data_IF_010168047024
#
_entry.id   IF_010168047024
#
_cell.length_a   1.000
_cell.length_b   1.000
_cell.length_c   1.000
_cell.angle_alpha   90.00
_cell.angle_beta   90.00
_cell.angle_gamma   90.00
#
_symmetry.space_group_name_H-M   'P 1'
#
loop_
_entity.id
_entity.type
_entity.pdbx_description
1 polymer ?
#
# COMPACT_ATOMS: atom_id res chain seq x y z
N UNK A 1 43.87 -70.46 -58.10
CA UNK A 1 42.81 -70.71 -58.23
C UNK A 1 42.11 -71.84 -56.97
N UNK A 2 41.93 -71.28 -56.07
CA UNK A 2 40.55 -69.81 -55.99
C UNK A 2 40.22 -70.14 -54.22
N UNK A 3 41.04 -68.80 -53.47
CA UNK A 3 40.84 -69.32 -52.28
C UNK A 3 40.17 -68.19 -51.27
N UNK A 4 39.98 -67.13 -52.13
CA UNK A 4 39.99 -65.78 -51.80
C UNK A 4 38.63 -64.87 -51.92
N UNK A 5 37.29 -65.82 -52.27
CA UNK A 5 36.50 -65.08 -52.37
C UNK A 5 35.15 -65.29 -50.89
N UNK A 6 35.31 -66.30 -49.98
CA UNK A 6 34.56 -66.35 -48.69
C UNK A 6 35.01 -65.10 -47.44
N UNK A 7 36.02 -64.86 -47.06
CA UNK A 7 35.92 -63.81 -46.73
C UNK A 7 36.22 -62.15 -46.31
N UNK A 8 35.99 -61.70 -47.83
CA UNK A 8 35.54 -60.59 -48.02
C UNK A 8 34.10 -59.97 -48.13
N UNK A 9 33.19 -61.18 -47.99
CA UNK A 9 31.42 -61.38 -47.66
C UNK A 9 31.28 -60.79 -46.16
N UNK A 10 31.79 -61.31 -45.38
CA UNK A 10 31.85 -61.25 -43.99
C UNK A 10 32.43 -60.37 -43.55
N UNK A 11 33.02 -59.65 -43.94
CA UNK A 11 33.83 -58.67 -43.45
C UNK A 11 32.79 -56.97 -43.68
N UNK A 12 32.31 -57.35 -44.83
CA UNK A 12 31.59 -56.18 -45.36
C UNK A 12 30.52 -56.33 -44.77
N UNK A 13 29.69 -57.22 -44.23
CA UNK A 13 28.10 -57.40 -43.62
C UNK A 13 28.17 -56.74 -42.40
N UNK A 14 29.28 -56.99 -41.56
CA UNK A 14 29.47 -56.46 -39.65
C UNK A 14 29.87 -55.05 -39.83
N UNK A 15 30.51 -54.40 -40.83
CA UNK A 15 30.54 -52.77 -40.59
C UNK A 15 29.11 -51.81 -40.74
N UNK A 16 28.10 -52.86 -41.95
CA UNK A 16 26.81 -52.31 -42.11
C UNK A 16 26.05 -51.77 -40.73
N UNK A 17 26.05 -53.16 -40.12
CA UNK A 17 24.74 -53.55 -38.61
C UNK A 17 25.72 -52.59 -37.55
N UNK A 18 26.96 -52.04 -37.43
CA UNK A 18 27.24 -51.29 -36.43
C UNK A 18 26.89 -50.16 -36.43
N UNK A 19 27.17 -49.65 -37.36
CA UNK A 19 26.50 -48.08 -38.15
C UNK A 19 25.15 -48.24 -37.92
N UNK A 20 24.09 -48.77 -38.04
CA UNK A 20 22.69 -48.46 -38.12
C UNK A 20 22.43 -48.59 -36.53
N UNK A 21 22.81 -49.50 -35.75
CA UNK A 21 22.35 -49.44 -34.65
C UNK A 21 23.33 -48.49 -33.54
N UNK A 22 24.39 -47.95 -33.88
CA UNK A 22 24.81 -46.14 -33.62
C UNK A 22 23.94 -45.27 -34.39
N UNK A 23 23.22 -45.63 -34.98
CA UNK A 23 22.17 -44.32 -36.00
C UNK A 23 20.77 -44.52 -35.14
N UNK A 24 20.36 -45.69 -34.49
CA UNK A 24 19.25 -45.65 -33.84
C UNK A 24 19.07 -45.40 -32.60
N UNK A 25 19.89 -45.44 -32.21
CA UNK A 25 20.48 -45.18 -30.52
C UNK A 25 20.29 -43.39 -30.48
N UNK A 26 21.46 -42.92 -31.41
CA UNK A 26 21.25 -41.37 -31.41
C UNK A 26 19.72 -40.41 -31.75
N UNK A 27 19.29 -41.30 -32.59
CA UNK A 27 17.95 -41.06 -32.95
C UNK A 27 16.85 -41.50 -31.67
N UNK A 28 17.15 -42.27 -31.18
CA UNK A 28 16.52 -42.31 -29.69
C UNK A 28 16.73 -41.13 -28.62
N UNK A 29 17.61 -40.97 -28.60
CA UNK A 29 18.22 -40.25 -27.56
C UNK A 29 17.77 -38.83 -28.08
N UNK A 30 17.87 -38.33 -29.43
CA UNK A 30 17.35 -37.23 -29.76
C UNK A 30 15.98 -36.63 -29.79
N UNK A 31 15.04 -37.83 -29.74
CA UNK A 31 13.50 -37.71 -29.49
C UNK A 31 13.36 -38.02 -28.67
N UNK A 32 14.37 -38.26 -27.71
CA UNK A 32 14.07 -37.63 -26.17
C UNK A 32 14.87 -36.88 -25.39
N UNK A 33 14.65 -35.35 -25.94
CA UNK A 33 14.19 -33.87 -25.33
C UNK A 33 13.17 -33.82 -25.19
N UNK A 34 12.70 -34.68 -24.07
CA UNK A 34 12.02 -34.48 -23.25
C UNK A 34 11.52 -32.51 -23.69
N UNK A 35 10.02 -32.39 -24.60
CA UNK A 35 9.70 -30.79 -23.91
C UNK A 35 10.33 -30.31 -23.01
N UNK A 36 10.58 -29.29 -22.71
CA UNK A 36 10.47 -28.86 -21.18
C UNK A 36 8.78 -28.72 -21.13
N UNK A 37 8.12 -28.98 -19.82
CA UNK A 37 7.15 -28.93 -19.85
C UNK A 37 6.45 -27.23 -20.03
N UNK A 38 5.92 -26.81 -21.11
CA UNK A 38 5.46 -25.54 -20.64
C UNK A 38 5.18 -25.09 -20.09
N UNK A 39 5.79 -24.39 -19.07
CA UNK A 39 5.66 -23.70 -17.71
C UNK A 39 4.69 -22.98 -18.20
N UNK A 40 3.18 -22.90 -17.63
CA UNK A 40 2.60 -22.10 -17.64
C UNK A 40 2.39 -21.31 -16.56
N UNK A 41 3.51 -20.55 -16.54
CA UNK A 41 4.10 -19.16 -15.79
C UNK A 41 3.48 -18.20 -16.26
N UNK A 42 2.30 -18.02 -16.69
CA UNK A 42 1.00 -16.94 -17.68
C UNK A 42 -0.15 -17.13 -16.76
N UNK A 43 -0.67 -18.29 -15.75
CA UNK A 43 -1.76 -18.77 -15.41
C UNK A 43 -1.80 -18.86 -13.98
N UNK A 44 -1.07 -18.82 -13.03
CA UNK A 44 -0.82 -18.80 -11.79
C UNK A 44 -1.26 -17.00 -10.89
N UNK A 45 -1.47 -16.09 -11.51
CA UNK A 45 -1.55 -15.26 -11.17
C UNK A 45 -3.20 -14.21 -10.77
N UNK A 46 -3.47 -15.33 -11.78
CA UNK A 46 -5.74 -15.00 -11.33
C UNK A 46 -6.36 -15.61 -10.27
N UNK A 47 -5.83 -15.05 -8.59
CA UNK A 47 -6.76 -15.67 -8.09
C UNK A 47 -6.03 -16.00 -6.59
N UNK A 48 -5.04 -15.88 -6.36
CA UNK A 48 -4.23 -16.33 -5.45
C UNK A 48 -4.69 -14.92 -4.23
N UNK A 49 -5.63 -14.66 -3.05
CA UNK A 49 -6.01 -13.57 -2.49
C UNK A 49 -4.31 -13.96 -2.10
N UNK A 50 -3.69 -12.29 -1.91
CA UNK A 50 -2.74 -11.68 -1.16
C UNK A 50 -3.00 -11.28 -0.26
N UNK A 51 -2.93 -11.52 1.21
CA UNK A 51 -2.97 -10.80 2.41
C UNK A 51 -2.52 -9.33 2.33
N UNK A 52 -0.93 -8.94 1.85
CA UNK A 52 -0.75 -7.41 1.40
C UNK A 52 -2.27 -6.64 0.41
N UNK A 53 -2.12 -7.48 -0.55
CA UNK A 53 -2.96 -7.07 -1.73
C UNK A 53 -4.66 -6.45 -0.68
N UNK A 54 -4.65 -7.21 0.27
CA UNK A 54 -6.10 -7.02 1.09
C UNK A 54 -5.80 -5.86 2.20
N UNK A 55 -4.74 -5.44 2.58
CA UNK A 55 -3.89 -4.87 3.61
C UNK A 55 -3.94 -3.68 2.81
N UNK A 56 -3.48 -3.54 1.69
CA UNK A 56 -3.48 -2.33 0.65
C UNK A 56 -4.74 -1.38 0.37
N UNK A 57 -5.68 -2.71 0.10
CA UNK A 57 -7.45 -2.14 -0.10
C UNK A 57 -7.61 -1.93 1.22
N UNK A 58 -7.71 -2.08 2.47
CA UNK A 58 -7.88 -1.60 3.77
C UNK A 58 -7.45 -0.17 3.99
N UNK A 59 -5.97 -0.30 3.94
CA UNK A 59 -5.25 1.15 4.20
C UNK A 59 -6.04 2.09 3.19
N UNK A 60 -5.85 1.95 1.86
CA UNK A 60 -6.59 2.93 0.61
C UNK A 60 -8.05 3.53 1.19
N UNK A 61 -9.06 2.34 1.88
CA UNK A 61 -10.31 2.46 2.53
C UNK A 61 -10.00 3.01 3.68
N UNK A 62 -9.62 3.55 4.53
CA UNK A 62 -9.33 4.15 5.87
C UNK A 62 -8.91 5.34 5.23
N UNK A 63 -7.99 5.96 4.56
CA UNK A 63 -7.01 6.91 4.34
C UNK A 63 -8.24 7.69 3.01
N UNK A 64 -9.26 7.38 2.18
CA UNK A 64 -10.54 7.75 2.04
C UNK A 64 -11.19 8.51 2.49
N UNK A 65 -11.24 7.42 3.51
CA UNK A 65 -12.18 8.05 4.80
C UNK A 65 -12.20 8.83 5.53
N UNK A 66 -10.74 8.76 6.07
CA UNK A 66 -10.26 10.11 6.86
C UNK A 66 -9.62 11.55 6.01
N UNK A 67 -9.56 11.36 4.94
CA UNK A 67 -9.88 12.16 3.82
C UNK A 67 -10.65 13.20 4.32
N UNK A 68 -12.09 12.60 3.92
CA UNK A 68 -13.51 13.18 3.92
C UNK A 68 -13.72 13.64 5.84
N UNK A 69 -13.47 13.12 6.22
CA UNK A 69 -13.66 13.11 7.49
C UNK A 69 -12.90 14.57 7.85
N UNK A 70 -11.78 14.54 7.91
CA UNK A 70 -11.08 15.80 8.08
C UNK A 70 -11.32 17.07 6.94
N UNK A 71 -11.54 16.96 5.87
CA UNK A 71 -12.55 18.27 5.57
C UNK A 71 -13.69 18.55 6.07
N UNK A 72 -14.66 17.53 6.64
CA UNK A 72 -15.63 17.88 7.01
C UNK A 72 -16.29 18.32 8.59
N UNK A 73 -14.26 18.20 9.18
CA UNK A 73 -13.92 18.73 10.31
C UNK A 73 -13.45 19.84 10.18
N UNK A 74 -12.54 20.31 9.12
CA UNK A 74 -11.99 21.65 8.80
C UNK A 74 -13.06 22.56 8.46
N UNK A 75 -14.37 22.40 7.74
CA UNK A 75 -15.42 23.01 7.39
C UNK A 75 -16.15 23.72 9.06
N UNK A 76 -16.51 22.75 9.81
CA UNK A 76 -17.18 22.45 11.27
C UNK A 76 -16.23 23.74 11.93
N UNK A 77 -14.76 23.52 12.13
CA UNK A 77 -13.99 23.96 12.96
C UNK A 77 -13.60 25.43 12.16
N UNK A 78 -13.98 25.98 11.31
CA UNK A 78 -14.21 27.18 10.65
C UNK A 78 -15.22 28.13 11.07
N UNK A 79 -16.48 26.80 10.87
CA UNK A 79 -18.03 27.75 11.45
C UNK A 79 -18.22 28.10 12.76
N UNK A 80 -17.21 27.43 13.80
CA UNK A 80 -16.97 27.62 14.98
C UNK A 80 -15.56 28.64 15.56
N UNK A 81 -14.75 29.53 14.51
CA UNK A 81 -14.23 30.76 14.33
C UNK A 81 -12.93 29.47 14.95
N UNK A 82 -12.56 28.39 15.14
CA UNK A 82 -11.36 27.78 15.16
C UNK A 82 -10.06 27.93 13.65
N UNK A 83 -9.94 28.91 13.59
CA UNK A 83 -9.35 28.73 11.66
C UNK A 83 -7.98 28.12 11.96
N UNK A 84 -6.82 28.15 12.44
CA UNK A 84 -5.59 27.34 12.46
C UNK A 84 -6.18 25.77 12.81
N UNK A 85 -7.23 25.33 13.67
CA UNK A 85 -8.10 23.83 13.60
C UNK A 85 -8.49 23.59 12.72
N UNK A 86 -9.16 24.42 11.61
CA UNK A 86 -9.43 23.93 10.01
C UNK A 86 -8.48 24.13 9.57
N UNK A 87 -7.62 25.02 9.44
CA UNK A 87 -6.52 25.16 8.50
C UNK A 87 -5.94 23.15 8.49
N UNK A 88 -5.50 23.00 10.39
CA UNK A 88 -4.95 21.87 10.22
C UNK A 88 -5.61 20.55 10.06
N UNK A 89 -6.67 20.23 9.81
CA UNK A 89 -7.80 19.37 9.66
C UNK A 89 -7.73 19.75 8.26
N UNK A 90 -7.63 20.84 7.13
CA UNK A 90 -7.63 20.63 6.08
C UNK A 90 -6.12 20.34 5.15
N UNK A 91 -5.10 20.54 6.71
CA UNK A 91 -3.90 19.94 5.97
C UNK A 91 -3.86 18.20 6.14
N UNK A 92 -4.72 17.55 7.02
CA UNK A 92 -4.63 16.33 7.17
C UNK A 92 -5.24 15.71 6.42
N UNK A 93 -6.37 16.59 5.62
CA UNK A 93 -6.96 15.70 4.48
C UNK A 93 -6.04 15.62 3.49
N UNK A 94 -5.54 16.73 3.45
CA UNK A 94 -4.10 16.84 2.05
C UNK A 94 -3.28 15.60 2.22
N UNK A 95 -2.81 15.43 3.58
CA UNK A 95 -1.74 14.61 3.74
C UNK A 95 -2.45 13.03 3.89
N UNK A 96 -3.36 13.08 4.20
CA UNK A 96 -4.61 11.40 3.93
C UNK A 96 -5.02 10.93 2.06
N UNK A 97 -4.97 12.35 1.51
CA UNK A 97 -5.15 11.93 -0.10
C UNK A 97 -3.70 11.44 -0.50
N UNK A 98 -2.75 11.95 0.05
CA UNK A 98 -1.04 11.44 -0.41
C UNK A 98 -1.12 9.91 -0.49
N UNK A 99 -1.34 9.49 1.05
CA UNK A 99 -1.44 8.15 1.41
C UNK A 99 -2.19 7.12 0.77
N UNK A 100 -3.72 7.71 0.60
CA UNK A 100 -3.97 7.13 -0.47
C UNK A 100 -4.07 6.95 -2.19
N UNK A 101 -3.25 8.26 -2.21
CA UNK A 101 -2.45 8.30 -3.72
C UNK A 101 -1.43 7.71 -3.74
N UNK A 102 -1.02 7.09 -3.10
CA UNK A 102 0.54 6.41 -2.98
C UNK A 102 -0.08 4.41 -2.44
N UNK A 103 -0.89 4.24 -1.67
CA UNK A 103 -1.50 2.62 -1.91
C UNK A 103 -2.35 2.46 -2.89
N UNK A 104 -3.10 3.51 -3.96
CA UNK A 104 -3.57 3.01 -5.39
C UNK A 104 -2.42 2.69 -6.04
N UNK A 105 -1.23 3.18 -6.34
CA UNK A 105 -0.04 3.13 -6.89
C UNK A 105 0.18 1.87 -6.88
N UNK A 106 0.58 1.39 -5.62
CA UNK A 106 0.59 -0.39 -5.46
C UNK A 106 0.09 -0.72 -5.90
N UNK A 107 -1.37 -0.68 -5.38
CA UNK A 107 -2.77 -1.44 -5.90
C UNK A 107 -2.86 -1.46 -7.50
N UNK A 108 -2.46 -1.02 -7.85
CA UNK A 108 -2.46 -0.94 -9.67
C UNK A 108 -0.87 -1.74 -9.83
N UNK A 109 -0.04 -1.74 -9.46
CA UNK A 109 1.30 -2.10 -9.68
C UNK A 109 1.12 -3.54 -9.50
N UNK A 110 0.42 -3.91 -8.52
CA UNK A 110 -0.04 -5.20 -8.22
C UNK A 110 -0.94 -5.96 -8.96
N UNK A 111 -1.51 -4.81 -10.53
CA UNK A 111 -2.57 -5.63 -11.25
C UNK A 111 -3.86 -6.05 -11.29
N UNK A 112 -4.14 -4.65 -9.58
CA UNK A 112 -5.42 -4.65 -8.93
C UNK A 112 -6.26 -3.05 -9.41
N UNK A 113 -7.26 -3.49 -9.17
CA UNK A 113 -7.94 -1.68 -9.19
C UNK A 113 -8.32 -1.62 -7.80
N UNK A 114 -8.00 0.11 -7.20
CA UNK A 114 -8.86 0.58 -6.12
C UNK A 114 -9.85 0.21 -6.09
N UNK A 115 -10.33 -0.67 -4.75
CA UNK A 115 -11.71 -0.55 -4.38
C UNK A 115 -12.25 0.59 -3.19
N UNK A 116 -12.88 1.49 -4.14
CA UNK A 116 -13.07 2.36 -3.26
C UNK A 116 -14.73 2.18 -2.29
N UNK A 117 -14.66 1.78 -0.73
CA UNK A 117 -15.80 1.16 0.44
C UNK A 117 -15.95 2.76 1.00
N UNK A 118 -16.32 3.67 0.52
CA UNK A 118 -16.68 5.00 1.58
C UNK A 118 -17.32 4.71 2.52
N UNK A 119 -16.94 4.20 3.61
CA UNK A 119 -18.29 4.23 4.84
C UNK A 119 -17.69 5.75 5.23
N UNK A 120 -18.97 6.17 5.21
CA UNK A 120 -19.24 8.01 5.74
C UNK A 120 -19.44 7.65 7.28
N UNK A 121 -18.37 8.14 7.52
CA UNK A 121 -18.33 8.09 8.99
C UNK A 121 -19.88 9.48 9.29
N UNK A 122 -20.55 8.87 10.09
CA UNK A 122 -22.07 9.58 10.50
C UNK A 122 -21.38 10.55 11.42
N UNK A 123 -20.76 12.03 10.49
CA UNK A 123 -19.99 13.11 10.84
C UNK A 123 -21.73 12.93 12.84
N UNK A 124 -21.32 13.39 13.37
CA UNK A 124 -22.14 13.91 14.49
C UNK A 124 -23.03 15.28 14.30
N UNK A 125 -23.73 15.23 13.31
CA UNK A 125 -24.65 16.22 12.86
C UNK A 125 -25.62 16.07 14.25
N UNK A 126 -26.03 17.24 14.79
CA UNK A 126 -26.87 17.70 15.70
C UNK A 126 -28.29 16.87 15.85
N UNK A 127 -28.26 15.30 15.15
CA UNK A 127 -29.81 15.48 15.22
C UNK A 127 -29.63 13.83 16.50
N UNK A 128 -28.76 13.46 16.46
CA UNK A 128 -29.49 11.98 17.41
C UNK A 128 -28.06 12.24 18.83
N UNK A 129 -27.70 13.27 19.37
CA UNK A 129 -27.41 13.50 20.33
C UNK A 129 -27.93 15.04 21.08
N UNK A 130 -29.24 14.67 21.52
CA UNK A 130 -30.16 15.41 22.47
C UNK A 130 -28.85 16.19 23.71
N UNK A 131 -28.48 17.06 23.50
CA UNK A 131 -26.99 17.61 24.44
C UNK A 131 -28.01 19.15 24.67
N UNK A 132 -28.56 19.90 25.62
CA UNK A 132 -29.01 20.87 26.02
C UNK A 132 -28.03 21.53 26.08
N UNK A 133 -27.35 22.51 25.45
CA UNK A 133 -27.38 23.51 26.05
C UNK A 133 -26.22 24.43 25.51
N UNK A 134 -26.37 25.84 25.21
CA UNK A 134 -25.42 26.86 24.13
C UNK A 134 -23.65 26.53 24.55
N UNK A 135 -23.16 25.54 25.22
CA UNK A 135 -21.70 25.05 25.58
C UNK A 135 -21.50 24.21 24.20
N UNK A 136 -22.16 23.65 23.94
CA UNK A 136 -22.33 22.31 22.73
C UNK A 136 -20.92 22.94 21.71
N UNK A 137 -20.75 24.33 20.91
CA UNK A 137 -19.78 23.96 20.08
C UNK A 137 -18.33 24.05 20.22
N UNK A 138 -18.06 24.53 21.14
CA UNK A 138 -16.68 23.73 22.24
C UNK A 138 -16.39 21.91 22.69
N UNK A 139 -17.56 22.02 22.77
CA UNK A 139 -17.28 20.48 22.88
C UNK A 139 -17.57 19.88 21.23
N UNK A 140 -18.15 20.03 20.41
CA UNK A 140 -17.81 19.30 19.16
C UNK A 140 -16.65 19.65 18.87
N UNK A 141 -15.97 20.62 18.32
CA UNK A 141 -14.95 21.14 18.18
C UNK A 141 -13.63 19.81 19.08
N UNK A 142 -13.84 19.58 20.49
CA UNK A 142 -13.19 18.69 21.29
C UNK A 142 -13.18 17.46 21.22
N UNK A 143 -14.49 16.58 20.64
CA UNK A 143 -15.14 16.16 20.30
C UNK A 143 -14.15 15.30 19.03
N UNK A 144 -14.45 15.90 17.78
CA UNK A 144 -13.44 15.75 16.43
C UNK A 144 -11.86 15.74 16.73
N UNK A 145 -11.54 16.90 17.94
CA UNK A 145 -9.70 16.38 17.95
C UNK A 145 -9.86 15.22 18.40
N UNK A 146 -10.51 14.82 19.63
CA UNK A 146 -10.25 13.66 20.06
C UNK A 146 -10.63 12.05 18.97
N UNK A 147 -11.46 12.45 18.22
CA UNK A 147 -11.74 11.48 17.12
C UNK A 147 -10.70 11.36 16.36
N UNK A 148 -9.63 12.31 16.11
CA UNK A 148 -8.68 12.45 15.09
C UNK A 148 -7.30 12.15 16.03
N UNK A 149 -7.27 12.45 17.16
CA UNK A 149 -5.83 12.10 18.06
C UNK A 149 -6.20 10.13 17.71
N UNK A 150 -7.25 9.60 18.15
CA UNK A 150 -7.71 8.17 18.02
C UNK A 150 -7.76 7.78 16.77
N UNK A 151 -8.28 8.34 15.62
CA UNK A 151 -7.69 7.60 14.42
C UNK A 151 -6.55 7.26 13.95
N UNK A 152 -6.01 8.31 14.51
CA UNK A 152 -4.35 8.82 14.12
C UNK A 152 -3.70 7.67 14.72
N UNK A 153 -4.15 7.15 15.95
CA UNK A 153 -3.58 5.51 16.65
C UNK A 153 -3.50 4.69 16.16
N UNK A 154 -4.93 4.68 15.95
CA UNK A 154 -6.14 3.39 15.25
C UNK A 154 -4.73 2.66 14.06
N UNK A 155 -4.55 3.90 12.84
CA UNK A 155 -4.28 3.94 12.03
C UNK A 155 -2.35 3.28 12.14
N UNK A 156 -1.89 3.64 13.07
CA UNK A 156 -0.44 3.71 13.58
C UNK A 156 -0.55 2.01 14.34
N UNK A 157 -1.30 1.78 14.48
CA UNK A 157 -1.33 0.09 14.96
C UNK A 157 -1.87 -0.31 13.78
N UNK A 158 -2.69 -0.18 12.77
CA UNK A 158 -2.97 -1.24 11.89
C UNK A 158 -1.70 -0.97 11.09
N UNK A 159 -1.02 0.07 10.50
CA UNK A 159 0.19 -0.33 9.75
C UNK A 159 0.97 -0.75 10.34
N UNK A 160 1.23 -0.94 11.55
CA UNK A 160 2.22 -2.09 12.60
C UNK A 160 1.81 -3.23 12.06
N UNK A 161 0.64 -3.58 11.83
CA UNK A 161 0.48 -4.94 11.08
C UNK A 161 0.71 -5.58 10.22
N UNK A 162 0.25 -4.27 8.81
CA UNK A 162 0.92 -4.53 7.86
C UNK A 162 2.00 -4.70 7.29
N UNK A 163 2.57 -3.86 7.95
CA UNK A 163 4.41 -4.28 7.38
C UNK A 163 4.54 -5.40 8.05
N UNK A 164 4.38 -6.48 8.61
CA UNK A 164 4.73 -7.31 9.12
C UNK A 164 3.95 -8.72 7.91
N UNK A 165 3.16 -7.92 7.20
CA UNK A 165 2.31 -9.00 6.17
C UNK A 165 3.15 -9.12 4.97
N UNK A 166 4.05 -7.47 4.65
CA UNK A 166 4.30 -7.35 4.08
C UNK A 166 6.09 -8.06 3.59
N UNK A 167 6.12 -7.45 4.71
CA UNK A 167 7.40 -8.37 5.30
C UNK A 167 7.21 -10.01 5.15
N UNK A 168 6.50 -10.52 5.38
CA UNK A 168 6.33 -12.16 5.17
C UNK A 168 5.85 -12.43 3.41
N UNK A 169 5.10 -11.35 2.80
CA UNK A 169 5.48 -11.60 1.39
C UNK A 169 6.05 -11.13 0.56
N UNK A 170 7.02 -11.22 1.46
CA UNK A 170 8.41 -10.21 0.13
C UNK A 170 7.70 -9.10 -0.66
N UNK A 171 6.96 -8.36 -0.26
CA UNK A 171 6.44 -7.14 -1.38
C UNK A 171 7.28 -5.92 -0.83
N UNK A 172 8.20 -5.69 -1.66
CA UNK A 172 8.78 -4.26 -1.06
C UNK A 172 7.97 -2.87 -1.16
N UNK A 173 7.25 -3.24 -2.35
CA UNK A 173 6.48 -2.04 -2.75
C UNK A 173 5.27 -1.74 -1.52
N UNK A 174 4.61 -2.66 -0.97
CA UNK A 174 3.68 -2.10 -0.18
C UNK A 174 4.60 -1.95 1.21
N UNK A 175 5.57 -2.42 1.42
CA UNK A 175 5.84 -2.32 2.28
C UNK A 175 6.67 -1.00 2.54
N UNK A 176 7.37 -0.42 1.70
CA UNK A 176 8.03 1.19 1.30
C UNK A 176 6.17 2.10 1.68
N UNK A 177 4.90 2.06 1.14
CA UNK A 177 4.09 2.91 1.19
C UNK A 177 3.46 2.52 2.69
N UNK A 178 3.89 1.67 3.18
CA UNK A 178 3.21 1.10 4.81
C UNK A 178 3.77 2.07 5.48
N UNK A 179 5.44 1.59 5.66
CA UNK A 179 6.48 2.36 6.33
C UNK A 179 6.52 4.18 6.26
N UNK A 180 6.48 4.33 4.94
CA UNK A 180 6.00 5.83 4.78
C UNK A 180 4.84 6.57 5.51
N UNK A 181 3.79 5.90 5.04
CA UNK A 181 2.27 6.16 6.07
C UNK A 181 2.63 6.23 7.30
N UNK A 182 3.22 5.43 8.05
CA UNK A 182 3.28 5.01 9.46
C UNK A 182 4.01 5.91 10.05
N UNK A 183 5.45 6.95 8.96
CA UNK A 183 6.31 7.68 9.76
C UNK A 183 5.26 9.38 9.94
N UNK A 184 4.09 9.79 8.14
CA UNK A 184 3.15 10.58 8.90
C UNK A 184 1.90 10.61 9.88
N UNK A 185 1.80 9.45 10.16
CA UNK A 185 0.75 9.33 11.44
C UNK A 185 1.30 9.54 12.39
N UNK A 186 2.57 9.44 12.98
CA UNK A 186 3.45 9.34 13.97
C UNK A 186 3.58 10.74 14.42
N UNK A 187 3.66 11.84 13.16
CA UNK A 187 3.70 12.95 12.43
C UNK A 187 2.05 13.86 12.99
N UNK A 188 0.95 13.43 12.33
CA UNK A 188 -0.48 13.72 12.38
C UNK A 188 -0.54 13.43 14.19
N UNK A 189 -0.64 12.36 14.46
CA UNK A 189 -0.88 12.20 16.14
C UNK A 189 -0.16 13.42 17.14
N UNK A 190 1.37 13.81 16.52
CA UNK A 190 2.04 14.73 17.34
C UNK A 190 1.38 15.88 17.24
N UNK A 191 1.04 16.67 16.32
CA UNK A 191 0.83 18.25 15.89
C UNK A 191 -0.92 18.05 16.74
N UNK A 192 -1.58 16.97 16.53
CA UNK A 192 -3.34 17.04 16.88
C UNK A 192 -3.21 16.66 18.81
N UNK A 193 -1.80 15.86 18.92
CA UNK A 193 -1.72 16.24 20.66
C UNK A 193 -1.23 17.44 21.42
N UNK A 194 -0.39 18.65 20.81
CA UNK A 194 -0.02 19.61 20.60
C UNK A 194 -0.99 20.17 20.70
N UNK A 195 -1.75 20.27 19.46
CA UNK A 195 -3.39 21.37 19.98
C UNK A 195 -4.53 20.80 20.61
N UNK A 196 -4.23 19.35 20.75
CA UNK A 196 -5.19 19.44 22.12
C UNK A 196 -4.97 19.92 23.30
N UNK A 197 -3.87 19.78 23.94
CA UNK A 197 -3.51 20.21 24.84
C UNK A 197 -3.11 21.76 25.04
N UNK A 198 -3.51 22.51 24.03
CA UNK A 198 -3.89 23.88 23.90
C UNK A 198 -4.26 24.71 23.17
N UNK A 199 -5.59 23.96 22.89
CA UNK A 199 -6.64 24.88 22.30
C UNK A 199 -6.98 26.01 22.19
N UNK A 200 -6.96 26.55 23.17
CA UNK A 200 -7.13 28.02 23.18
C UNK A 200 -6.19 29.06 22.39
N UNK A 201 -4.89 28.60 22.77
CA UNK A 201 -3.57 29.38 22.07
C UNK A 201 -4.02 29.20 20.47
N UNK A 202 -4.71 27.88 19.63
CA UNK A 202 -4.98 27.39 18.75
C UNK A 202 -6.09 28.89 17.80
N UNK A 203 -6.59 29.01 18.82
CA UNK A 203 -7.71 29.92 18.45
C UNK A 203 -7.48 31.10 18.41
N UNK A 204 -6.47 31.78 18.62
CA UNK A 204 -6.11 33.27 18.37
C UNK A 204 -4.78 33.29 17.41
N UNK A 205 -4.06 31.59 17.32
CA UNK A 205 -2.95 32.01 16.41
C UNK A 205 -2.65 31.84 14.98
N UNK A 206 -1.60 32.04 14.21
CA UNK A 206 -1.83 32.07 12.52
C UNK A 206 -0.93 31.36 12.11
N UNK A 207 -0.81 30.21 12.60
CA UNK A 207 -0.21 29.09 12.14
C UNK A 207 0.30 28.46 10.70
N UNK A 208 1.62 28.89 10.34
CA UNK A 208 2.13 27.87 9.21
C UNK A 208 2.22 27.13 8.94
N UNK A 209 1.72 25.86 8.16
CA UNK A 209 1.25 24.50 8.12
C UNK A 209 1.88 24.31 7.10
N UNK A 210 3.22 23.24 6.68
CA UNK A 210 3.47 22.42 5.36
C UNK A 210 3.80 20.99 5.46
N UNK A 211 2.97 20.34 4.31
CA UNK A 211 2.32 19.01 3.82
C UNK A 211 3.58 18.30 2.76
N UNK A 212 4.50 17.16 3.33
CA UNK A 212 5.33 16.93 2.24
C UNK A 212 4.56 16.06 1.01
N UNK A 213 4.86 16.65 -0.28
CA UNK A 213 3.92 16.08 -1.59
C UNK A 213 4.34 14.89 -1.41
N UNK A 214 5.31 13.92 -1.04
CA UNK A 214 5.59 12.83 -1.28
C UNK A 214 5.22 11.58 -0.27
N UNK A 215 5.69 11.85 1.34
CA UNK A 215 5.20 11.05 2.42
C UNK A 215 3.87 11.57 2.96
N UNK A 216 3.23 12.48 3.01
CA UNK A 216 2.25 12.95 3.65
C UNK A 216 2.56 13.74 4.59
N UNK A 217 3.91 13.87 5.62
CA UNK A 217 4.14 14.37 7.01
C UNK A 217 4.03 15.79 6.66
N UNK A 218 3.47 16.09 7.88
CA UNK A 218 3.27 17.86 8.65
C UNK A 218 4.15 18.02 9.20
N UNK A 219 4.41 19.67 9.12
CA UNK A 219 5.44 20.46 9.80
C UNK A 219 4.59 21.57 10.11
N UNK A 220 5.20 22.22 11.36
CA UNK A 220 4.86 23.31 12.09
C UNK A 220 5.67 24.40 11.71
N UNK A 221 6.27 24.11 11.05
CA UNK A 221 7.60 25.41 10.33
C UNK A 221 8.27 24.53 9.39
N UNK A 222 8.88 25.58 8.64
CA UNK A 222 9.65 25.49 7.10
C UNK A 222 10.03 23.92 6.98
N UNK A 223 10.11 22.94 6.68
CA UNK A 223 11.28 21.62 6.13
C UNK A 223 12.23 21.44 5.58
N UNK A 224 13.28 20.98 5.95
CA UNK A 224 14.30 21.60 5.30
C UNK A 224 14.62 20.48 4.55
N UNK A 225 15.14 19.86 3.60
CA UNK A 225 15.48 19.91 1.94
C UNK A 225 15.10 18.39 2.23
N UNK A 226 15.70 17.85 3.31
CA UNK A 226 16.04 16.06 3.81
C UNK A 226 14.34 15.97 4.11
N UNK A 227 13.85 16.71 4.93
CA UNK A 227 12.45 16.29 5.62
C UNK A 227 11.63 15.31 5.09
N UNK A 228 11.58 15.44 3.58
CA UNK A 228 10.37 14.58 2.77
C UNK A 228 11.13 13.55 2.32
N UNK A 229 11.65 12.62 2.79
CA UNK A 229 11.83 11.13 1.94
C UNK A 229 11.25 10.08 2.14
N UNK A 230 11.30 9.53 1.34
CA UNK A 230 10.37 8.14 1.97
C UNK A 230 11.26 6.87 2.30
N UNK A 231 10.56 6.23 2.63
CA UNK A 231 11.19 4.92 3.72
C UNK A 231 11.59 3.62 2.92
#
# INVERSE_FOLDING_TARGET
>A
MTEDSEFDSIVQKVEIWTVITSLVILFLVYFSRSRPPKVQAEDSLKGKASPTLDNLQEAYNSEANSHVMYLNFAEKAREEGYKDLALLFKTLAGAEKIHLDNHARVIKAMGAAPEKIMIVPQVASTVDQEVETTDNLSTLVQHDLNNSVNGESDERQMYAQFIKQAKLDNNSAALETFETALVAEHKHSQILGQVKGNLDDWKLADHQLYVCQLTGEIFDSHPGLEACSPK
#
